data_IF_647582353116
#
_entry.id   IF_647582353116
#
_cell.length_a   1.000
_cell.length_b   1.000
_cell.length_c   1.000
_cell.angle_alpha   90.00
_cell.angle_beta   90.00
_cell.angle_gamma   90.00
#
_symmetry.space_group_name_H-M   'P 1'
#
loop_
_entity.id
_entity.type
_entity.pdbx_description
1 polymer ?
#
# COMPACT_ATOMS: atom_id res chain seq x y z
N UNK A 1 19.46 -12.62 24.58
CA UNK A 1 18.22 -13.58 23.98
C UNK A 1 17.20 -12.46 23.38
N UNK A 2 16.90 -13.19 21.76
CA UNK A 2 15.91 -12.25 21.44
C UNK A 2 14.76 -12.44 21.59
N UNK A 3 14.30 -11.49 22.42
CA UNK A 3 12.59 -11.56 22.55
C UNK A 3 11.83 -11.16 20.59
N UNK A 4 11.20 -12.17 20.67
CA UNK A 4 10.23 -11.93 19.49
C UNK A 4 8.86 -11.28 19.73
N UNK A 5 8.57 -10.52 19.50
CA UNK A 5 7.48 -10.27 19.47
C UNK A 5 6.34 -11.44 19.01
N UNK A 6 5.27 -11.27 20.17
CA UNK A 6 4.21 -12.56 20.26
C UNK A 6 3.43 -12.24 18.83
N UNK A 7 2.96 -13.22 18.27
CA UNK A 7 2.00 -13.12 16.73
C UNK A 7 1.06 -12.21 17.54
N UNK A 8 0.39 -11.86 18.44
CA UNK A 8 -0.76 -11.10 18.34
C UNK A 8 0.29 -9.74 18.57
N UNK A 9 1.59 -9.51 19.75
CA UNK A 9 1.83 -7.99 19.13
C UNK A 9 2.50 -7.71 17.61
N UNK A 10 2.65 -8.63 17.04
CA UNK A 10 3.03 -8.07 15.47
C UNK A 10 2.07 -8.12 14.58
N UNK A 11 0.85 -8.44 15.00
CA UNK A 11 -0.24 -7.94 14.67
C UNK A 11 -0.77 -6.74 14.62
N UNK A 12 -0.32 -6.23 15.94
CA UNK A 12 -0.74 -4.98 16.33
C UNK A 12 0.30 -3.78 15.87
N UNK A 13 1.56 -4.25 16.26
CA UNK A 13 2.39 -3.45 15.20
C UNK A 13 2.14 -3.01 13.96
N UNK A 14 1.84 -4.27 13.26
CA UNK A 14 0.86 -4.32 11.22
C UNK A 14 0.03 -3.29 11.25
N UNK A 15 -0.75 -3.27 12.21
CA UNK A 15 -2.11 -2.74 11.68
C UNK A 15 -1.85 -0.81 12.36
N UNK A 16 -1.43 -1.21 12.95
CA UNK A 16 -0.91 0.35 13.81
C UNK A 16 -0.26 1.22 12.74
N UNK A 17 0.97 0.71 12.07
CA UNK A 17 1.87 1.39 11.08
C UNK A 17 0.99 1.63 9.77
N UNK A 18 0.42 0.28 9.05
CA UNK A 18 -0.47 0.74 8.13
C UNK A 18 -1.65 1.89 8.17
N UNK A 19 -2.22 1.42 9.37
CA UNK A 19 -3.42 3.02 10.02
C UNK A 19 -2.31 4.20 9.97
N UNK A 20 -1.24 4.46 10.46
CA UNK A 20 -0.39 5.49 10.02
C UNK A 20 0.37 6.30 8.88
N UNK A 21 0.79 5.16 8.04
CA UNK A 21 0.78 4.93 6.72
C UNK A 21 -0.56 5.65 5.81
N UNK A 22 -1.66 5.00 5.82
CA UNK A 22 -2.92 5.40 5.51
C UNK A 22 -3.09 7.00 6.07
N UNK A 23 -3.06 7.19 7.26
CA UNK A 23 -3.31 8.30 7.53
C UNK A 23 -2.29 9.36 6.77
N UNK A 24 -1.13 9.35 6.83
CA UNK A 24 0.06 9.97 6.35
C UNK A 24 -0.35 10.43 4.87
N UNK A 25 -0.45 8.84 4.22
CA UNK A 25 -0.70 9.16 2.81
C UNK A 25 -1.47 10.24 2.36
N UNK A 26 -2.76 9.96 3.02
CA UNK A 26 -4.60 10.87 2.98
C UNK A 26 -4.38 12.45 3.37
N UNK A 27 -3.36 12.77 3.01
CA UNK A 27 -2.97 14.45 3.71
C UNK A 27 -2.42 14.21 2.60
N UNK A 28 -1.81 13.78 1.70
CA UNK A 28 -0.79 14.26 0.58
C UNK A 28 -1.39 14.54 -0.49
N UNK A 29 -0.77 15.23 -1.52
CA UNK A 29 -1.91 15.63 -3.03
C UNK A 29 -1.30 14.65 -4.01
N UNK A 30 -2.14 13.81 -4.45
CA UNK A 30 -1.99 12.94 -5.99
C UNK A 30 -1.63 13.67 -6.97
N UNK A 31 -0.11 14.04 -7.61
CA UNK A 31 -0.06 14.57 -8.91
C UNK A 31 -0.35 14.41 -9.86
N UNK A 32 -1.13 13.13 -10.21
CA UNK A 32 -2.35 12.65 -11.33
C UNK A 32 -3.36 13.36 -11.11
N UNK A 33 -3.61 13.61 -10.09
CA UNK A 33 -5.59 13.72 -10.06
C UNK A 33 -5.44 15.46 -9.24
N UNK A 34 -4.67 15.89 -8.66
CA UNK A 34 -4.51 17.05 -8.22
C UNK A 34 -5.44 17.35 -6.79
N UNK A 35 -5.75 16.04 -6.28
CA UNK A 35 -6.58 16.10 -5.04
C UNK A 35 -5.89 15.02 -4.10
N UNK A 36 -6.45 14.79 -2.79
CA UNK A 36 -6.15 14.21 -1.81
C UNK A 36 -6.07 12.82 -2.33
N UNK A 37 -5.05 11.62 -2.12
CA UNK A 37 -4.82 10.37 -2.44
C UNK A 37 -6.29 10.15 -1.76
N UNK A 38 -7.13 9.23 -2.19
CA UNK A 38 -8.19 8.04 -2.23
C UNK A 38 -8.26 7.02 -2.74
N UNK A 39 -9.17 6.22 -2.60
CA UNK A 39 -9.33 4.59 -2.78
C UNK A 39 -8.03 3.88 -3.29
N UNK A 40 -7.63 3.12 -5.30
CA UNK A 40 -6.85 2.56 -4.80
C UNK A 40 -5.53 3.38 -4.51
N UNK A 41 -5.61 4.71 -5.09
CA UNK A 41 -4.01 5.20 -5.08
C UNK A 41 -3.64 5.55 -3.42
N UNK A 42 -5.12 5.61 -2.51
CA UNK A 42 -3.92 5.78 -1.78
C UNK A 42 -3.70 4.79 -1.13
N UNK A 43 -3.94 3.19 -1.20
CA UNK A 43 -2.78 2.09 -0.94
C UNK A 43 -1.82 1.98 -1.52
N UNK A 44 -1.82 2.51 -3.04
CA UNK A 44 -0.69 2.76 -3.60
C UNK A 44 0.39 3.37 -2.66
N UNK A 45 -0.30 4.58 -2.24
CA UNK A 45 0.40 5.61 -1.96
C UNK A 45 1.65 5.72 -0.27
N UNK A 46 0.56 4.66 0.42
CA UNK A 46 0.51 4.26 1.85
C UNK A 46 1.77 2.76 1.55
N UNK A 47 1.77 2.13 0.52
CA UNK A 47 2.45 0.85 0.08
C UNK A 47 3.68 1.53 -0.60
N UNK A 48 4.05 2.74 -1.18
CA UNK A 48 5.65 3.46 -1.41
C UNK A 48 5.88 3.73 -0.03
N UNK A 49 5.34 4.36 1.06
CA UNK A 49 5.83 4.93 2.07
C UNK A 49 6.51 3.95 2.69
N UNK A 50 5.84 2.74 2.66
CA UNK A 50 6.26 1.17 3.77
C UNK A 50 7.58 0.67 3.05
N UNK A 51 7.46 1.00 1.42
CA UNK A 51 9.09 0.05 1.02
C UNK A 51 9.85 1.75 1.12
N UNK A 52 9.78 2.53 1.10
CA UNK A 52 11.25 3.82 0.55
C UNK A 52 10.92 4.57 2.24
N UNK A 53 10.37 4.50 3.13
CA UNK A 53 9.85 5.34 3.86
C UNK A 53 9.28 6.66 3.77
N UNK A 54 8.67 7.23 4.92
CA UNK A 54 7.33 8.29 4.99
C UNK A 54 7.50 9.87 4.06
N UNK A 55 9.16 10.21 3.39
CA UNK A 55 9.56 11.21 2.73
C UNK A 55 10.25 10.99 1.69
N UNK A 56 9.65 9.22 0.78
CA UNK A 56 9.83 8.99 -0.06
C UNK A 56 8.87 9.48 -1.09
N UNK A 57 9.89 10.11 -2.24
CA UNK A 57 9.14 10.79 -3.57
C UNK A 57 7.72 10.35 -4.25
N UNK A 58 6.77 10.63 -4.34
CA UNK A 58 5.19 9.95 -5.09
C UNK A 58 5.88 9.37 -6.11
N UNK A 59 5.69 7.69 -6.18
CA UNK A 59 5.62 7.53 -7.70
C UNK A 59 7.07 7.19 -8.29
N UNK A 60 8.00 7.17 -7.33
CA UNK A 60 9.43 7.15 -7.73
C UNK A 60 10.11 5.80 -8.47
N UNK A 61 10.55 6.25 -9.84
CA UNK A 61 11.26 5.19 -10.20
C UNK A 61 12.91 4.41 -9.30
N UNK A 62 12.91 4.99 -8.39
CA UNK A 62 14.19 4.48 -7.49
C UNK A 62 13.67 3.01 -6.96
N UNK A 63 14.88 2.24 -7.34
CA UNK A 63 14.50 0.44 -6.84
C UNK A 63 15.70 0.09 -5.73
N UNK A 64 15.22 -0.91 -5.12
CA UNK A 64 15.96 -1.29 -4.05
C UNK A 64 17.33 -1.92 -4.75
N UNK A 65 18.66 -2.13 -3.82
CA UNK A 65 19.74 -2.45 -4.77
C UNK A 65 19.70 -3.97 -5.48
N UNK A 66 18.51 -4.41 -5.39
CA UNK A 66 18.65 -5.83 -6.39
C UNK A 66 17.60 -5.12 -7.40
N UNK A 67 17.66 -4.68 -7.43
CA UNK A 67 16.54 -3.44 -8.62
C UNK A 67 15.30 -4.23 -9.36
N UNK A 68 14.48 -4.89 -7.89
CA UNK A 68 13.88 -5.73 -7.84
C UNK A 68 12.26 -5.01 -8.42
N UNK A 69 11.87 -4.33 -7.57
CA UNK A 69 10.81 -3.30 -7.84
C UNK A 69 11.26 -1.84 -7.39
N UNK A 70 10.73 -0.56 -8.27
CA UNK A 70 11.04 0.69 -8.26
C UNK A 70 9.86 1.05 -6.88
N UNK A 71 10.13 1.90 -6.37
CA UNK A 71 9.03 2.56 -5.38
C UNK A 71 8.00 2.22 -5.75
N UNK A 72 7.42 2.99 -6.51
CA UNK A 72 6.25 2.98 -7.99
C UNK A 72 5.96 1.64 -8.19
N UNK A 73 6.24 0.64 -8.63
CA UNK A 73 6.40 -0.77 -8.93
C UNK A 73 5.70 -1.92 -7.83
N UNK A 74 5.73 -1.21 -6.41
CA UNK A 74 6.19 -1.58 -5.34
C UNK A 74 4.38 -1.14 -5.13
N UNK A 75 3.93 -0.05 -5.22
CA UNK A 75 3.05 0.27 -4.49
C UNK A 75 2.04 0.06 -5.29
N UNK A 76 2.08 -0.60 -6.95
CA UNK A 76 1.21 -1.26 -7.64
C UNK A 76 0.75 -2.62 -7.36
N UNK A 77 2.19 -3.00 -7.16
CA UNK A 77 2.01 -4.75 -6.88
C UNK A 77 1.12 -4.86 -5.36
N UNK A 78 1.50 -3.94 -4.70
CA UNK A 78 0.42 -3.96 -3.62
C UNK A 78 -0.85 -3.51 -3.53
N UNK A 79 -1.22 -3.01 -4.50
CA UNK A 79 -2.78 -2.98 -4.98
C UNK A 79 -3.48 -3.97 -5.61
N UNK A 80 -2.67 -4.74 -6.36
CA UNK A 80 -2.81 -5.71 -6.89
C UNK A 80 -3.06 -7.07 -6.29
N UNK A 81 -2.33 -7.33 -5.24
CA UNK A 81 -2.44 -7.80 -3.97
C UNK A 81 -3.46 -8.47 -3.59
N UNK A 82 -3.98 -6.75 -2.97
CA UNK A 82 -5.40 -6.26 -2.19
C UNK A 82 -6.31 -5.99 -3.00
N UNK A 83 -6.28 -5.87 -3.99
CA UNK A 83 -7.69 -6.43 -4.98
C UNK A 83 -7.86 -8.27 -5.03
N UNK A 84 -6.94 -8.67 -5.01
CA UNK A 84 -6.58 -10.34 -5.00
C UNK A 84 -7.19 -11.01 -4.15
N UNK A 85 -6.64 -10.48 -2.86
CA UNK A 85 -6.99 -10.53 -1.21
C UNK A 85 -9.05 -10.38 -1.03
N UNK A 86 -9.54 -9.14 -1.65
CA UNK A 86 -10.83 -8.68 -1.70
C UNK A 86 -11.63 -9.45 -2.44
N UNK A 87 -11.19 -9.74 -3.56
CA UNK A 87 -11.84 -11.04 -4.19
C UNK A 87 -11.74 -12.42 -3.69
N UNK A 88 -11.08 -13.00 -3.18
CA UNK A 88 -10.66 -14.16 -2.54
C UNK A 88 -11.36 -14.21 -0.95
N UNK A 89 -11.94 -12.92 -0.95
CA UNK A 89 -13.24 -12.71 0.58
C UNK A 89 -14.37 -12.59 -0.03
N UNK A 90 -14.73 -12.71 -1.26
CA UNK A 90 -16.17 -12.47 -1.99
C UNK A 90 -16.67 -10.74 -1.65
N UNK A 91 -15.62 -9.95 -1.54
CA UNK A 91 -15.74 -8.54 -1.61
C UNK A 91 -16.19 -7.59 -2.55
N UNK A 92 -15.88 -8.14 -3.51
CA UNK A 92 -16.08 -7.74 -5.24
C UNK A 92 -15.99 -8.68 -5.64
N UNK A 93 -17.66 -8.52 -5.76
CA UNK A 93 -18.05 -10.11 -6.57
C UNK A 93 -18.04 -9.37 -7.96
N UNK A 94 -17.67 -10.40 -9.03
CA UNK A 94 -17.56 -10.41 -10.26
C UNK A 94 -18.51 -9.24 -10.97
N UNK A 95 -18.45 -7.96 -11.98
CA UNK A 95 -19.69 -7.68 -12.94
C UNK A 95 -19.01 -8.53 -14.22
N UNK A 96 -19.45 -9.80 -14.16
CA UNK A 96 -19.95 -10.25 -15.02
C UNK A 96 -21.37 -10.39 -15.36
N UNK A 97 -21.45 -9.42 -16.95
CA UNK A 97 -22.28 -10.00 -17.85
C UNK A 97 -23.40 -8.75 -17.33
N UNK A 98 -23.64 -7.68 -17.62
CA UNK A 98 -25.58 -7.38 -18.13
C UNK A 98 -25.09 -7.03 -19.39
N UNK A 99 -25.59 -8.58 -20.38
CA UNK A 99 -26.08 -7.73 -21.88
C UNK A 99 -27.15 -6.74 -22.28
#
# INVERSE_FOLDING_TARGET
MIQYFSPTEQQNLIASDTSQLLDNASKQIDPTTGKAFTGERLIERASQMHFGGLGIPIDSEVSNVNESDSIQEYGIASLDRYNEALKAMGCIDRVENIN
#
